data_IF_185663346078
#
_entry.id   IF_185663346078
#
_cell.length_a   1.000
_cell.length_b   1.000
_cell.length_c   1.000
_cell.angle_alpha   90.00
_cell.angle_beta   90.00
_cell.angle_gamma   90.00
#
_symmetry.space_group_name_H-M   'P 1'
#
loop_
_entity.id
_entity.type
_entity.pdbx_description
1 polymer ?
#
# COMPACT_ATOMS: atom_id res chain seq x y z
N UNK A 1 4.89 9.37 -11.05
CA UNK A 1 4.59 7.80 -10.68
C UNK A 1 5.83 7.43 -9.51
N UNK A 2 6.37 8.16 -8.84
CA UNK A 2 7.64 7.99 -7.94
C UNK A 2 6.90 7.63 -6.83
N UNK A 3 5.92 8.34 -6.45
CA UNK A 3 4.92 7.36 -4.95
C UNK A 3 4.63 5.54 -5.14
N UNK A 4 4.60 5.13 -6.04
CA UNK A 4 4.57 3.61 -6.29
C UNK A 4 5.50 2.53 -5.68
N UNK A 5 6.86 3.37 -5.28
CA UNK A 5 8.26 3.16 -4.91
C UNK A 5 7.68 2.92 -3.67
N UNK A 6 6.91 3.71 -2.59
CA UNK A 6 6.58 3.56 -1.69
C UNK A 6 5.23 2.04 -1.29
N UNK A 7 4.58 1.73 -2.10
CA UNK A 7 3.92 0.89 -1.86
C UNK A 7 4.47 -0.59 -1.97
N UNK A 8 5.03 -1.03 -2.61
CA UNK A 8 5.74 -2.47 -2.18
C UNK A 8 6.56 -2.44 -0.80
N UNK A 9 7.18 -1.58 0.20
CA UNK A 9 8.25 -2.28 1.33
C UNK A 9 6.81 -1.78 2.08
N UNK A 10 5.69 -1.14 2.18
CA UNK A 10 4.83 -0.93 2.93
C UNK A 10 3.75 -2.38 2.87
N UNK A 11 3.19 -2.92 1.80
CA UNK A 11 2.99 -4.13 1.62
C UNK A 11 3.79 -5.37 2.10
N UNK A 12 4.98 -5.23 2.16
CA UNK A 12 5.94 -6.38 2.64
C UNK A 12 5.84 -6.58 4.25
N UNK A 13 6.08 -5.25 4.83
CA UNK A 13 5.93 -4.84 6.42
C UNK A 13 4.50 -5.29 6.42
N UNK A 14 3.14 -5.15 6.15
CA UNK A 14 2.01 -5.74 6.35
C UNK A 14 2.10 -6.70 6.40
N UNK A 15 2.72 -7.79 5.36
CA UNK A 15 2.36 -8.72 5.23
C UNK A 15 3.25 -9.82 6.72
N UNK A 16 4.65 -9.24 6.73
CA UNK A 16 5.73 -9.66 7.52
C UNK A 16 4.93 -9.22 9.12
N UNK A 17 4.28 -8.11 9.47
CA UNK A 17 3.26 -8.03 10.72
C UNK A 17 2.32 -9.24 11.01
N UNK A 18 1.40 -9.12 9.48
CA UNK A 18 0.41 -10.61 10.03
C UNK A 18 1.14 -11.84 10.19
N UNK A 19 2.07 -11.87 9.60
CA UNK A 19 2.96 -13.64 9.75
C UNK A 19 3.48 -13.40 11.24
N UNK A 20 3.97 -12.26 11.75
CA UNK A 20 4.40 -12.40 13.42
C UNK A 20 3.08 -12.41 14.29
N UNK A 21 1.61 -12.31 13.56
CA UNK A 21 0.50 -12.24 14.44
C UNK A 21 0.19 -14.08 14.25
N UNK A 22 0.48 -14.80 13.00
CA UNK A 22 0.15 -16.04 13.30
C UNK A 22 1.58 -16.90 13.80
N UNK A 23 2.19 -16.44 14.25
CA UNK A 23 3.59 -17.01 14.99
C UNK A 23 3.33 -16.82 16.33
N UNK A 24 2.53 -15.55 16.71
CA UNK A 24 2.83 -15.10 18.34
C UNK A 24 1.43 -15.24 19.22
N UNK A 25 0.01 -15.19 18.14
CA UNK A 25 -0.77 -15.15 18.86
C UNK A 25 -1.05 -13.78 19.04
N UNK A 26 0.01 -12.79 19.49
CA UNK A 26 -0.02 -11.39 20.12
C UNK A 26 -1.09 -10.51 19.22
N UNK A 27 -2.09 -9.75 20.34
CA UNK A 27 -3.08 -9.00 20.18
C UNK A 27 -2.17 -7.38 19.19
N UNK A 28 -1.01 -7.34 19.65
CA UNK A 28 -0.35 -6.11 19.34
C UNK A 28 -0.37 -5.81 17.96
N UNK A 29 0.68 -7.33 16.99
CA UNK A 29 0.79 -8.14 15.44
C UNK A 29 -0.76 -7.75 15.05
N UNK A 30 -1.62 -8.44 15.81
CA UNK A 30 -3.25 -8.30 14.85
C UNK A 30 -3.59 -7.17 14.64
N UNK A 31 -3.75 -5.71 15.64
CA UNK A 31 -3.97 -4.79 15.76
C UNK A 31 -2.99 -3.79 14.51
N UNK A 32 -1.70 -3.86 14.50
CA UNK A 32 -0.85 -3.65 14.07
C UNK A 32 -0.93 -3.82 12.53
N UNK A 33 -1.16 -5.16 12.30
CA UNK A 33 -0.99 -5.63 10.87
C UNK A 33 -2.50 -5.08 10.04
N UNK A 34 -3.98 -5.28 10.77
CA UNK A 34 -5.13 -4.91 10.36
C UNK A 34 -4.49 -2.79 10.18
N UNK A 35 -4.20 -2.31 11.13
CA UNK A 35 -3.79 -0.39 10.87
C UNK A 35 -2.95 -0.85 9.33
N UNK A 36 -1.90 -1.08 9.32
CA UNK A 36 -1.00 -1.34 7.81
C UNK A 36 -1.91 -1.62 6.41
N UNK A 37 -2.54 -2.96 6.91
CA UNK A 37 -3.76 -3.42 5.76
C UNK A 37 -4.60 -2.37 5.45
N UNK A 38 -5.46 -1.53 6.06
CA UNK A 38 -5.77 -0.25 6.10
C UNK A 38 -5.20 0.58 5.29
N UNK A 39 -3.90 0.72 5.16
CA UNK A 39 -3.05 2.32 4.91
C UNK A 39 -2.58 2.02 4.06
N UNK A 40 -2.41 0.59 3.73
CA UNK A 40 -1.95 0.03 2.46
C UNK A 40 -2.95 0.23 1.33
N UNK A 41 -4.12 0.04 1.49
CA UNK A 41 -5.51 -0.17 0.92
C UNK A 41 -5.66 0.94 0.64
N UNK A 42 -5.85 1.87 1.34
CA UNK A 42 -6.26 3.36 1.20
C UNK A 42 -4.70 4.25 0.02
N UNK A 43 -3.18 3.78 0.83
CA UNK A 43 -2.50 4.36 -0.68
C UNK A 43 -2.51 3.79 -1.76
N UNK A 44 -3.08 2.70 -2.14
CA UNK A 44 -3.15 1.64 -3.17
C UNK A 44 -4.19 2.50 -4.12
N UNK A 45 -5.46 2.91 -3.60
CA UNK A 45 -6.41 3.22 -3.93
C UNK A 45 -6.14 5.13 -4.21
N UNK A 46 -5.68 5.47 -3.78
CA UNK A 46 -5.22 7.04 -4.20
C UNK A 46 -4.39 6.63 -5.12
N UNK A 47 -3.44 5.42 -5.66
CA UNK A 47 -2.51 5.80 -6.71
C UNK A 47 -3.00 5.27 -7.59
N UNK A 48 -4.13 4.40 -7.42
CA UNK A 48 -4.70 3.94 -9.03
C UNK A 48 -6.03 4.88 -9.32
N UNK A 49 -6.16 5.86 -8.51
CA UNK A 49 -7.32 7.18 -8.92
C UNK A 49 -6.55 7.87 -9.27
N UNK A 50 -5.14 8.40 -8.82
CA UNK A 50 -4.09 9.54 -9.57
C UNK A 50 -3.38 8.84 -11.17
N UNK A 51 -3.41 7.46 -11.31
CA UNK A 51 -2.69 6.98 -12.28
C UNK A 51 -3.66 6.87 -13.45
N UNK A 52 -4.86 6.35 -13.20
CA UNK A 52 -6.06 6.67 -13.70
C UNK A 52 -6.59 8.03 -14.28
N UNK A 53 -6.88 9.16 -14.62
CA UNK A 53 -6.67 9.96 -13.76
C UNK A 53 -5.75 10.56 -15.22
N UNK A 54 -4.21 10.55 -14.87
CA UNK A 54 -3.47 10.99 -15.98
C UNK A 54 -3.31 9.82 -17.38
N UNK A 55 -3.97 8.98 -16.84
CA UNK A 55 -4.48 7.39 -18.11
C UNK A 55 -5.32 8.35 -18.87
N UNK A 56 -6.69 8.43 -18.44
CA UNK A 56 -7.77 9.21 -19.48
C UNK A 56 -7.13 10.89 -19.75
N UNK A 57 -6.49 11.26 -19.31
CA UNK A 57 -6.14 12.29 -19.45
C UNK A 57 -4.95 12.94 -20.79
N UNK A 58 -4.53 11.83 -20.82
CA UNK A 58 -3.50 11.49 -22.05
C UNK A 58 -1.83 12.28 -21.14
N UNK A 59 -2.01 12.07 -20.15
CA UNK A 59 -0.76 12.75 -19.46
C UNK A 59 0.13 11.88 -18.82
N UNK A 60 0.16 10.67 -19.17
CA UNK A 60 0.70 9.48 -18.16
C UNK A 60 1.72 9.03 -18.40
N UNK A 61 2.08 9.63 -19.84
CA UNK A 61 3.28 9.27 -21.23
C UNK A 61 4.40 10.54 -21.30
N UNK A 62 3.65 11.55 -21.24
CA UNK A 62 4.55 13.16 -21.23
C UNK A 62 5.48 13.01 -20.27
N UNK A 63 6.99 13.34 -21.15
CA UNK A 63 8.12 13.73 -20.11
C UNK A 63 7.67 14.50 -18.89
N UNK A 64 8.12 14.89 -18.13
CA UNK A 64 8.00 15.46 -16.84
C UNK A 64 8.66 16.92 -17.43
#
# INVERSE_FOLDING_TARGET
>A
ISWWAYSFPLAAFTIATMFMYEHTGSKFFQVLGLSMLILVSLLIAMLVWRTARAALSGALFKPD
#
